data_IF_460962471553
#
_entry.id   IF_460962471553
#
_cell.length_a   1.000
_cell.length_b   1.000
_cell.length_c   1.000
_cell.angle_alpha   90.00
_cell.angle_beta   90.00
_cell.angle_gamma   90.00
#
_symmetry.space_group_name_H-M   'P 1'
#
loop_
_entity.id
_entity.type
_entity.pdbx_description
1 polymer ?
#
# COMPACT_ATOMS: atom_id res chain seq x y z
N UNK A 1 19.48 13.56 -6.00
CA UNK A 1 18.28 13.95 -4.84
C UNK A 1 17.30 14.87 -5.43
N UNK A 2 16.55 15.14 -6.00
CA UNK A 2 15.52 16.36 -6.15
C UNK A 2 15.27 16.89 -5.38
N UNK A 3 15.39 18.14 -4.89
CA UNK A 3 15.34 19.30 -4.45
C UNK A 3 13.55 19.71 -3.35
N UNK A 4 12.50 19.16 -3.86
CA UNK A 4 11.65 19.07 -3.84
C UNK A 4 11.43 18.97 -2.30
N UNK A 5 10.07 19.47 -1.74
CA UNK A 5 9.85 19.47 -0.52
C UNK A 5 9.42 17.90 0.23
N UNK A 6 9.49 17.79 1.14
CA UNK A 6 9.71 15.77 1.56
C UNK A 6 8.34 15.28 1.31
N UNK A 7 7.18 16.55 1.85
CA UNK A 7 5.78 16.24 1.63
C UNK A 7 5.24 15.98 0.14
N UNK A 8 5.95 16.54 -1.36
CA UNK A 8 6.15 15.94 -2.34
C UNK A 8 6.14 14.22 -2.36
N UNK A 9 7.93 14.32 -2.36
CA UNK A 9 8.26 12.98 -2.07
C UNK A 9 7.59 11.55 -1.75
N UNK A 10 6.97 12.19 -0.76
CA UNK A 10 5.89 10.97 -0.06
C UNK A 10 4.38 10.68 -0.92
N UNK A 11 4.21 11.82 -1.43
CA UNK A 11 3.24 12.14 -2.12
C UNK A 11 3.36 11.03 -3.16
N UNK A 12 4.22 11.11 -4.05
CA UNK A 12 4.93 10.23 -4.84
C UNK A 12 4.75 8.64 -4.49
N UNK A 13 4.90 8.48 -3.53
CA UNK A 13 5.29 7.03 -2.86
C UNK A 13 3.79 6.28 -2.69
N UNK A 14 2.96 7.45 -1.86
CA UNK A 14 1.41 7.24 -1.82
C UNK A 14 1.12 6.91 -3.06
N UNK A 15 0.93 7.44 -3.99
CA UNK A 15 0.07 7.33 -5.04
C UNK A 15 0.60 6.10 -6.12
N UNK A 16 1.70 6.00 -5.88
CA UNK A 16 2.42 4.70 -6.70
C UNK A 16 1.90 3.23 -5.94
N UNK A 17 1.89 3.37 -4.53
CA UNK A 17 1.07 2.28 -3.32
C UNK A 17 -0.34 2.14 -3.78
N UNK A 18 -1.39 3.47 -3.95
CA UNK A 18 -2.46 3.48 -3.94
C UNK A 18 -2.86 2.47 -5.05
N UNK A 19 -2.48 3.47 -6.78
CA UNK A 19 -2.16 2.49 -7.60
C UNK A 19 -2.65 1.12 -7.38
N UNK A 20 -1.20 0.73 -7.06
CA UNK A 20 -1.04 -1.10 -6.94
C UNK A 20 -2.37 -1.46 -5.92
N UNK A 21 -2.22 -1.12 -4.98
CA UNK A 21 -3.14 -1.04 -3.89
C UNK A 21 -4.93 -1.87 -4.80
N UNK A 22 -5.06 -0.56 -5.29
CA UNK A 22 -6.86 -0.14 -5.36
C UNK A 22 -6.72 -0.87 -7.13
N UNK A 23 -5.91 -0.49 -7.85
CA UNK A 23 -6.09 -1.04 -9.73
C UNK A 23 -5.79 -2.28 -9.96
N UNK A 24 -4.80 -2.53 -9.17
CA UNK A 24 -3.61 -4.06 -9.61
C UNK A 24 -4.41 -5.48 -9.51
N UNK A 25 -4.92 -6.03 -9.91
CA UNK A 25 -4.90 -7.76 -9.17
C UNK A 25 -4.16 -8.29 -8.34
N UNK A 26 -4.53 -8.18 -7.26
CA UNK A 26 -3.74 -9.28 -6.19
C UNK A 26 -2.96 -10.37 -6.03
N UNK A 27 -2.82 -10.87 -7.58
CA UNK A 27 -1.29 -11.36 -7.92
C UNK A 27 -0.29 -10.86 -8.69
N UNK A 28 -0.47 -9.33 -8.76
CA UNK A 28 0.50 -8.78 -8.90
C UNK A 28 0.97 -7.69 -8.33
N UNK A 29 0.71 -7.27 -7.05
CA UNK A 29 0.36 -6.38 -6.06
C UNK A 29 2.09 -6.81 -5.54
N UNK A 30 2.65 -8.01 -5.20
CA UNK A 30 4.42 -7.77 -5.03
C UNK A 30 5.09 -7.11 -5.60
N UNK A 31 4.70 -8.27 -7.21
CA UNK A 31 5.68 -7.78 -8.00
C UNK A 31 5.80 -5.84 -8.52
N UNK A 32 4.42 -5.33 -8.28
CA UNK A 32 4.38 -3.96 -8.40
C UNK A 32 4.91 -3.34 -7.38
N UNK A 33 5.21 -3.56 -6.08
CA UNK A 33 5.68 -3.18 -5.00
C UNK A 33 7.34 -3.17 -5.33
N UNK A 34 7.68 -4.05 -5.64
CA UNK A 34 9.12 -4.57 -5.63
C UNK A 34 9.62 -3.30 -7.13
N UNK A 35 8.63 -3.05 -8.05
CA UNK A 35 9.05 -2.78 -9.09
C UNK A 35 8.85 -1.18 -9.05
N UNK A 36 8.18 -1.11 -7.88
CA UNK A 36 8.28 0.64 -7.09
C UNK A 36 9.01 0.90 -6.39
N UNK A 37 9.38 -0.15 -5.29
CA UNK A 37 11.24 0.30 -4.54
C UNK A 37 12.23 0.36 -5.48
N UNK A 38 12.59 -0.75 -6.57
CA UNK A 38 13.39 -0.19 -7.59
C UNK A 38 13.49 1.15 -7.89
N UNK A 39 12.49 1.49 -8.90
CA UNK A 39 12.18 2.59 -9.60
C UNK A 39 12.52 4.05 -8.76
N UNK A 40 12.01 3.93 -7.41
CA UNK A 40 12.24 4.83 -6.16
C UNK A 40 13.65 5.11 -5.54
N UNK A 41 14.27 3.91 -5.97
CA UNK A 41 16.09 4.14 -5.81
C UNK A 41 16.54 4.45 -6.61
N UNK A 42 16.28 3.78 -8.66
CA UNK A 42 16.60 4.73 -9.30
C UNK A 42 16.86 6.01 -9.22
N UNK A 43 15.41 6.63 -8.77
CA UNK A 43 15.33 7.95 -8.68
C UNK A 43 16.13 8.43 -6.80
N UNK A 44 17.24 7.84 -6.13
CA UNK A 44 17.69 8.73 -5.15
C UNK A 44 17.35 8.72 -3.97
N UNK A 45 15.91 7.66 -4.30
CA UNK A 45 15.20 8.05 -2.41
C UNK A 45 16.00 7.08 -1.48
N UNK A 46 15.86 7.54 -0.67
CA UNK A 46 16.81 6.81 0.72
C UNK A 46 15.82 5.73 0.83
N UNK A 47 16.38 4.57 1.21
CA UNK A 47 16.30 3.17 1.36
C UNK A 47 14.80 3.04 2.56
N UNK A 48 15.62 3.90 3.86
CA UNK A 48 14.97 4.04 5.03
C UNK A 48 13.29 4.70 4.52
N UNK A 49 13.62 5.88 4.07
CA UNK A 49 12.50 6.75 3.64
C UNK A 49 11.38 6.33 2.84
N UNK A 50 11.92 5.06 1.98
CA UNK A 50 10.88 4.29 0.52
C UNK A 50 9.94 3.34 1.58
N UNK A 51 10.85 2.07 2.68
CA UNK A 51 10.45 1.80 3.23
C UNK A 51 9.30 2.05 4.60
N UNK A 52 9.77 2.78 4.97
CA UNK A 52 8.57 3.94 6.26
C UNK A 52 7.64 4.28 5.80
N UNK A 53 7.15 4.91 4.30
CA UNK A 53 5.97 5.50 3.66
C UNK A 53 5.58 4.37 3.16
N UNK A 54 6.45 2.92 2.76
CA UNK A 54 5.11 2.35 2.17
C UNK A 54 4.60 1.18 3.26
N UNK A 55 5.17 0.99 4.54
CA UNK A 55 4.46 0.30 5.39
C UNK A 55 3.41 1.28 6.08
N UNK A 56 3.78 2.58 6.44
CA UNK A 56 2.68 3.54 7.14
C UNK A 56 1.89 3.40 5.83
N UNK A 57 1.90 3.62 4.81
CA UNK A 57 0.82 3.77 3.71
C UNK A 57 -0.07 2.46 4.00
N UNK A 58 0.62 1.72 3.80
CA UNK A 58 -0.40 0.00 3.74
C UNK A 58 -1.52 -0.48 4.53
N UNK A 59 -0.01 -0.11 6.22
CA UNK A 59 -0.91 0.31 7.60
C UNK A 59 -2.64 0.94 7.54
N UNK A 60 -2.06 2.17 6.87
CA UNK A 60 -3.11 2.97 6.77
C UNK A 60 -4.38 2.18 5.73
N UNK A 61 -4.30 1.76 4.91
CA UNK A 61 -5.09 1.30 3.94
C UNK A 61 -5.72 0.10 4.51
N UNK A 62 -4.81 -0.96 4.95
CA UNK A 62 -5.62 -1.82 5.85
C UNK A 62 -6.61 -1.20 6.90
N UNK A 63 -5.93 0.08 7.86
CA UNK A 63 -6.38 0.27 9.39
C UNK A 63 -7.97 0.57 8.42
N UNK A 64 -8.32 1.23 7.46
CA UNK A 64 -9.53 2.22 6.71
C UNK A 64 -10.20 1.01 6.48
N UNK A 65 -9.74 0.06 5.84
CA UNK A 65 -11.08 -1.19 5.05
C UNK A 65 -11.16 -2.16 6.54
N UNK A 66 -10.83 -2.55 7.67
CA UNK A 66 -11.20 -2.83 9.09
C UNK A 66 -12.33 -2.02 9.42
N UNK A 67 -11.76 -0.81 9.97
CA UNK A 67 -13.02 0.26 9.92
C UNK A 67 -14.06 -0.20 9.21
N UNK A 68 -14.38 -0.14 7.74
CA UNK A 68 -14.94 -0.74 7.26
C UNK A 68 -16.05 -1.34 7.47
N UNK A 69 -15.53 -2.48 7.04
CA UNK A 69 -16.18 -4.15 7.99
C UNK A 69 -16.38 -3.84 8.80
N UNK A 70 -16.42 -3.06 10.19
CA UNK A 70 -16.98 -3.36 11.22
C UNK A 70 -18.10 -2.39 11.25
N UNK A 71 -18.10 -1.58 10.22
CA UNK A 71 -19.48 -0.53 10.37
C UNK A 71 -20.23 -1.54 9.36
N UNK A 72 -20.05 -2.55 8.28
CA UNK A 72 -20.81 -3.23 7.60
C UNK A 72 -21.51 -4.55 8.08
N UNK A 73 -20.86 -4.82 9.31
CA UNK A 73 -21.34 -6.27 10.13
C UNK A 73 -22.41 -6.16 10.46
N UNK A 74 -23.82 -5.21 10.29
CA UNK A 74 -24.81 -4.92 10.59
C UNK A 74 -26.02 -5.16 9.72
N UNK A 75 -25.28 -6.22 8.93
CA UNK A 75 -26.34 -6.94 7.99
C UNK A 75 -25.77 -8.35 7.79
N UNK A 76 -26.30 -9.22 7.89
CA UNK A 76 -25.87 -10.77 7.56
C UNK A 76 -25.30 -10.72 6.26
N UNK A 77 -24.11 -11.39 6.22
CA UNK A 77 -23.16 -12.76 5.16
C UNK A 77 -22.27 -12.86 5.52
N UNK A 78 -22.16 -14.08 5.68
CA UNK A 78 -20.22 -14.52 5.24
C UNK A 78 -20.50 -14.82 4.07
N UNK A 79 -19.43 -14.26 3.30
CA UNK A 79 -18.39 -14.24 2.24
C UNK A 79 -17.64 -13.14 1.67
N UNK A 80 -17.08 -12.71 1.94
CA UNK A 80 -15.93 -11.89 1.62
C UNK A 80 -14.47 -11.62 2.68
N UNK A 81 -14.21 -12.94 2.40
CA UNK A 81 -12.80 -12.88 3.16
C UNK A 81 -11.82 -11.97 1.96
N UNK A 82 -11.35 -10.84 3.00
CA UNK A 82 -11.01 -9.53 1.92
C UNK A 82 -9.16 -10.47 1.52
N UNK A 83 -9.40 -9.92 0.45
CA UNK A 83 -7.93 -10.16 -0.10
C UNK A 83 -6.55 -9.95 0.21
N UNK A 84 -6.81 -8.88 1.28
CA UNK A 84 -5.63 -8.14 2.03
C UNK A 84 -5.40 -9.47 3.03
N UNK A 85 -5.88 -10.00 3.67
CA UNK A 85 -6.26 -11.63 4.83
C UNK A 85 -5.19 -12.48 4.15
N UNK A 86 -4.58 -12.36 2.53
CA UNK A 86 -4.07 -13.20 1.63
C UNK A 86 -2.54 -12.93 1.94
N UNK A 87 -2.77 -11.45 2.03
CA UNK A 87 -1.38 -10.45 1.99
C UNK A 87 -0.87 -10.84 3.69
N UNK A 88 -1.72 -10.66 4.56
CA UNK A 88 -1.02 -11.25 6.08
C UNK A 88 -0.56 -12.05 6.21
N UNK A 89 -0.78 -13.63 5.65
CA UNK A 89 -0.33 -14.86 5.96
C UNK A 89 0.95 -14.75 4.95
N UNK A 90 1.30 -14.42 4.10
CA UNK A 90 2.31 -14.24 3.02
C UNK A 90 4.05 -13.75 3.64
N UNK A 91 3.53 -13.04 4.88
CA UNK A 91 4.60 -12.34 5.58
C UNK A 91 5.04 -12.92 7.16
#
# INVERSE_FOLDING_TARGET
MSSHPISQKRGVVFEMIDRTVFWAHPKFHSKNIIFIIETLVKNDYPLDFIFDNINARLKSLCYKQTLKQNSDKNTDDMENIPWITIIIFLF
#
